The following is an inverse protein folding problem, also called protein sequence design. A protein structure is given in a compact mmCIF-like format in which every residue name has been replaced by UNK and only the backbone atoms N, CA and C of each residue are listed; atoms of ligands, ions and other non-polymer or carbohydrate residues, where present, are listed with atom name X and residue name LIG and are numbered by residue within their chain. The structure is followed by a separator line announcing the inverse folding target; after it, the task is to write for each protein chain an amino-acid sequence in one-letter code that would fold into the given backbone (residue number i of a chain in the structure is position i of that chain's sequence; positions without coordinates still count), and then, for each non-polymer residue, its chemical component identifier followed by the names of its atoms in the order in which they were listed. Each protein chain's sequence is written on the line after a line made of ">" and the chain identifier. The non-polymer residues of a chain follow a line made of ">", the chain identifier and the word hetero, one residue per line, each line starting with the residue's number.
data_IF_415717831529
#
_entry.id   IF_415717831529
#
_cell.length_a   1.000
_cell.length_b   1.000
_cell.length_c   1.000
_cell.angle_alpha   90.00
_cell.angle_beta   90.00
_cell.angle_gamma   90.00
#
_symmetry.space_group_name_H-M   'P 1'
#
loop_
_entity.id
_entity.type
_entity.pdbx_description
1 polymer ?
#
# COMPACT_ATOMS: atom_id res chain seq x y z
N UNK A 1 -3.13 -27.59 15.04
CA UNK A 1 -2.53 -26.07 14.65
C UNK A 1 -3.03 -24.99 14.25
N UNK A 2 -2.95 -23.98 15.49
CA UNK A 2 -4.15 -22.96 15.07
C UNK A 2 -3.45 -22.09 14.44
N UNK A 3 -3.95 -21.53 13.30
CA UNK A 3 -3.65 -20.84 12.32
C UNK A 3 -4.80 -19.29 12.33
N UNK A 4 -5.70 -19.72 13.09
CA UNK A 4 -6.24 -18.55 14.56
C UNK A 4 -6.20 -18.97 15.69
N UNK A 5 -6.56 -18.38 16.20
CA UNK A 5 -6.37 -18.60 18.49
C UNK A 5 -7.68 -19.41 18.51
N UNK A 6 -9.20 -19.51 18.05
CA UNK A 6 -10.32 -20.39 18.12
C UNK A 6 -10.94 -21.01 16.90
N UNK A 7 -11.04 -21.61 16.85
CA UNK A 7 -11.23 -23.50 15.75
C UNK A 7 -13.22 -23.23 15.76
N UNK A 8 -13.62 -21.94 14.90
CA UNK A 8 -14.89 -22.18 14.24
C UNK A 8 -15.21 -21.96 12.69
N UNK A 9 -15.13 -21.20 12.42
CA UNK A 9 -15.72 -20.84 10.92
C UNK A 9 -14.67 -20.85 9.62
N UNK A 10 -14.30 -21.90 9.45
CA UNK A 10 -13.48 -21.40 8.16
C UNK A 10 -14.31 -22.25 6.56
N UNK A 11 -16.01 -21.79 6.75
CA UNK A 11 -16.94 -21.75 5.69
C UNK A 11 -17.28 -20.30 5.19
N UNK A 12 -15.90 -19.69 4.71
CA UNK A 12 -15.94 -18.33 3.96
C UNK A 12 -15.17 -17.25 4.08
N UNK A 13 -13.41 -18.50 4.65
CA UNK A 13 -12.26 -17.02 4.24
C UNK A 13 -12.24 -17.02 3.31
N UNK A 14 -12.77 -16.16 3.38
CA UNK A 14 -11.91 -14.53 1.95
C UNK A 14 -10.77 -14.66 2.95
N UNK A 15 -9.33 -14.95 2.45
CA UNK A 15 -7.94 -14.10 2.65
C UNK A 15 -8.39 -12.81 3.24
N UNK A 16 -8.57 -12.21 4.52
CA UNK A 16 -8.37 -10.73 4.56
C UNK A 16 -7.46 -10.56 3.85
N UNK A 17 -7.23 -9.35 3.08
CA UNK A 17 -6.72 -8.39 2.66
C UNK A 17 -6.35 -8.10 3.42
N UNK A 18 -4.86 -6.93 3.42
CA UNK A 18 -4.82 -6.16 4.89
C UNK A 18 -6.12 -5.27 5.36
N UNK A 19 -6.05 -4.79 6.37
CA UNK A 19 -7.21 -4.29 6.53
C UNK A 19 -7.57 -3.02 5.68
N UNK A 20 -8.61 -2.31 5.71
CA UNK A 20 -8.33 -1.37 4.80
C UNK A 20 -8.68 0.09 4.71
N UNK A 21 -7.49 0.24 5.93
CA UNK A 21 -6.49 1.22 6.17
C UNK A 21 -4.85 0.33 6.22
N UNK A 22 -4.60 -0.28 5.68
CA UNK A 22 -3.26 -1.19 5.69
C UNK A 22 -2.71 -1.25 4.34
N UNK A 23 -1.35 -1.06 4.00
CA UNK A 23 -1.10 -1.17 2.74
C UNK A 23 -0.50 -2.79 2.85
N UNK A 24 -0.24 -3.56 1.63
CA UNK A 24 -0.15 -5.09 1.09
C UNK A 24 1.34 -4.85 0.67
N UNK A 25 2.91 -5.03 1.35
CA UNK A 25 3.97 -4.73 1.10
C UNK A 25 3.93 -6.16 -0.04
N UNK A 26 4.90 -5.71 -0.77
CA UNK A 26 5.31 -6.76 -1.79
C UNK A 26 6.06 -8.57 -1.39
N UNK A 27 6.87 -7.84 0.46
CA UNK A 27 6.51 -9.63 0.51
C UNK A 27 5.63 -10.08 1.45
N UNK A 28 4.31 -9.46 1.22
CA UNK A 28 2.93 -9.66 1.64
C UNK A 28 2.95 -9.74 3.30
N UNK A 29 3.66 -8.65 4.05
CA UNK A 29 3.36 -7.79 5.07
C UNK A 29 2.58 -6.76 4.67
N UNK A 30 1.92 -6.67 6.20
CA UNK A 30 0.71 -5.45 6.07
C UNK A 30 1.57 -4.54 7.11
N UNK A 31 1.18 -3.30 6.80
CA UNK A 31 1.98 -2.28 7.05
C UNK A 31 0.72 -0.79 7.21
N UNK A 32 0.47 0.13 8.02
CA UNK A 32 -0.35 1.14 8.12
C UNK A 32 -0.26 1.60 7.04
N UNK A 33 -1.00 2.63 5.96
CA UNK A 33 -1.04 3.45 4.88
C UNK A 33 -0.33 4.61 5.23
N UNK A 34 -0.57 4.54 6.43
CA UNK A 34 0.61 6.30 7.53
C UNK A 34 1.87 5.98 7.15
N UNK A 35 2.44 4.74 7.81
CA UNK A 35 3.49 4.34 6.88
C UNK A 35 4.36 4.42 6.10
N UNK A 36 3.15 4.19 4.40
CA UNK A 36 3.97 4.13 3.14
C UNK A 36 4.46 5.30 2.57
N UNK A 37 5.32 6.09 2.54
CA UNK A 37 6.13 6.82 2.08
C UNK A 37 6.52 7.65 3.40
N UNK A 38 6.48 7.19 4.52
CA UNK A 38 7.08 8.22 5.96
C UNK A 38 8.32 8.14 5.96
N UNK A 39 9.29 7.52 5.65
CA UNK A 39 10.79 7.71 5.15
C UNK A 39 11.65 6.76 6.04
N UNK A 40 11.01 5.40 6.81
CA UNK A 40 11.10 4.12 7.37
C UNK A 40 11.08 3.44 6.74
N UNK A 41 11.34 2.18 6.95
CA UNK A 41 10.95 0.56 6.34
C UNK A 41 10.43 -0.09 6.94
N UNK A 42 9.27 -0.06 7.10
CA UNK A 42 8.01 -0.98 7.87
C UNK A 42 7.99 -1.88 7.16
N UNK A 43 7.92 -1.86 6.04
CA UNK A 43 7.72 -3.40 5.15
C UNK A 43 8.68 -4.53 5.18
N UNK A 44 10.11 -4.03 5.17
CA UNK A 44 11.14 -4.74 5.57
C UNK A 44 12.04 -5.25 4.53
N UNK A 45 11.33 -4.98 3.49
CA UNK A 45 11.80 -4.69 1.99
C UNK A 45 11.78 -3.31 1.35
N UNK A 46 11.12 -2.30 2.15
CA UNK A 46 11.51 -1.19 1.66
C UNK A 46 10.38 -1.10 0.41
N UNK A 47 9.29 -1.78 0.56
CA UNK A 47 8.45 -1.87 -0.95
C UNK A 47 7.28 -0.93 -0.67
N UNK A 48 7.02 -0.21 1.07
CA UNK A 48 6.23 1.16 1.78
C UNK A 48 7.21 2.61 1.00
N UNK A 49 8.42 2.14 1.09
CA UNK A 49 8.94 3.61 0.28
C UNK A 49 9.36 3.34 -0.83
N UNK A 50 8.94 2.74 -1.82
CA UNK A 50 9.49 2.57 -2.96
C UNK A 50 8.57 4.02 -3.88
N UNK A 51 9.92 4.49 -4.75
CA UNK A 51 9.94 5.71 -5.34
C UNK A 51 8.59 5.67 -6.28
N UNK A 52 8.04 4.87 -6.80
CA UNK A 52 6.22 4.49 -7.48
C UNK A 52 5.39 4.46 -6.09
N UNK A 53 6.01 4.11 -5.32
CA UNK A 53 4.51 4.30 -3.82
C UNK A 53 4.66 5.77 -3.46
N UNK A 54 5.45 6.51 -2.94
CA UNK A 54 5.83 7.41 -2.63
C UNK A 54 5.61 9.08 -3.99
N UNK A 55 6.36 8.42 -4.64
CA UNK A 55 5.65 9.61 -5.96
C UNK A 55 4.25 8.55 -6.46
N UNK A 56 3.39 9.34 -5.73
CA UNK A 56 2.26 9.30 -6.37
C UNK A 56 2.52 10.25 -7.59
N UNK A 57 2.48 10.15 -8.67
CA UNK A 57 2.07 10.64 -10.13
C UNK A 57 1.71 11.75 -10.12
N UNK A 58 2.55 13.18 -10.00
CA UNK A 58 1.84 14.39 -9.70
C UNK A 58 0.48 14.67 -10.84
N UNK A 59 -0.43 14.67 -9.89
CA UNK A 59 -1.92 13.92 -10.78
C UNK A 59 -1.50 14.34 -12.46
N UNK A 60 -0.79 13.16 -13.03
CA UNK A 60 -0.90 13.43 -14.25
C UNK A 60 -2.36 13.14 -14.61
N UNK A 61 -2.63 14.35 -15.09
CA UNK A 61 -3.74 15.06 -15.94
C UNK A 61 -4.10 14.45 -16.66
N UNK A 62 -5.41 13.78 -16.89
CA UNK A 62 -5.64 12.69 -17.86
C UNK A 62 -5.42 12.57 -19.24
N UNK A 63 -5.34 11.66 -19.89
CA UNK A 63 -4.72 11.98 -21.41
C UNK A 63 -4.90 12.48 -22.21
N UNK A 64 -4.78 13.53 -22.07
CA UNK A 64 -4.98 14.80 -22.83
C UNK A 64 -4.69 16.48 -22.38
N UNK A 65 -4.14 16.17 -20.93
CA UNK A 65 -4.09 17.39 -19.92
C UNK A 65 -2.34 17.48 -19.59
N UNK A 66 -1.69 18.41 -20.08
CA UNK A 66 -0.09 19.23 -19.94
C UNK A 66 -0.14 20.17 -18.86
N UNK A 67 0.67 19.59 -18.05
CA UNK A 67 1.28 20.95 -17.47
C UNK A 67 1.30 22.11 -18.06
N UNK A 68 0.90 23.23 -17.72
CA UNK A 68 1.08 24.68 -17.89
C UNK A 68 2.76 24.98 -17.96
N UNK A 69 3.32 24.80 -18.94
CA UNK A 69 4.99 25.39 -18.62
C UNK A 69 4.30 27.03 -18.93
N UNK A 70 4.66 27.51 -17.88
CA UNK A 70 4.48 29.16 -17.64
C UNK A 70 5.23 29.43 -15.71
N UNK A 71 6.43 29.11 -16.03
CA UNK A 71 6.88 29.70 -14.67
C UNK A 71 7.33 31.24 -15.26
N UNK A 72 6.75 32.26 -15.18
CA UNK A 72 6.47 33.45 -15.77
C UNK A 72 5.68 34.19 -17.09
#
# INVERSE_FOLDING_TARGET
>A
RSDCGDSSDEQGCTYQPCQSHQFTCQNGRCVSHDFVCDGDNDCGDESDELEHMCRTPAPTCPPGEFKCENGH
#
